data_IF_351335834781
#
_entry.id   IF_351335834781
#
_cell.length_a   1.000
_cell.length_b   1.000
_cell.length_c   1.000
_cell.angle_alpha   90.00
_cell.angle_beta   90.00
_cell.angle_gamma   90.00
#
_symmetry.space_group_name_H-M   'P 1'
#
loop_
_entity.id
_entity.type
_entity.pdbx_description
1 polymer ?
#
# COMPACT_ATOMS: atom_id res chain seq x y z
N UNK A 1 33.97 -62.50 -70.33
CA UNK A 1 33.44 -62.45 -68.82
C UNK A 1 33.50 -61.70 -67.99
N UNK A 2 32.40 -61.29 -67.61
CA UNK A 2 32.32 -59.65 -67.02
C UNK A 2 32.41 -59.55 -65.43
N UNK A 3 33.42 -58.84 -64.85
CA UNK A 3 33.55 -58.74 -63.52
C UNK A 3 32.52 -57.72 -63.38
N UNK A 4 31.50 -57.68 -62.48
CA UNK A 4 31.06 -56.16 -61.62
C UNK A 4 31.65 -55.69 -60.78
N UNK A 5 32.28 -54.47 -60.89
CA UNK A 5 32.39 -53.97 -59.72
C UNK A 5 31.50 -53.03 -59.10
N UNK A 6 30.65 -53.73 -57.56
CA UNK A 6 29.77 -52.93 -56.99
C UNK A 6 30.76 -51.63 -56.25
N UNK A 7 30.15 -50.32 -56.78
CA UNK A 7 30.65 -49.44 -55.73
C UNK A 7 29.90 -49.41 -54.66
N UNK A 8 30.43 -49.78 -53.38
CA UNK A 8 29.89 -49.27 -52.45
C UNK A 8 29.80 -48.03 -51.81
N UNK A 9 29.18 -47.10 -52.50
CA UNK A 9 28.58 -45.70 -51.90
C UNK A 9 28.52 -45.43 -50.07
N UNK A 10 29.96 -44.74 -49.61
CA UNK A 10 29.98 -44.87 -47.77
C UNK A 10 28.84 -43.84 -47.60
N UNK A 11 27.42 -43.81 -47.20
CA UNK A 11 26.83 -42.80 -46.69
C UNK A 11 27.48 -42.42 -45.60
N UNK A 12 28.44 -41.14 -45.55
CA UNK A 12 29.04 -40.24 -44.51
C UNK A 12 27.44 -39.62 -43.72
N UNK A 13 27.60 -40.23 -42.31
CA UNK A 13 26.87 -39.89 -41.34
C UNK A 13 27.17 -38.39 -41.17
N UNK A 14 26.63 -37.49 -41.36
CA UNK A 14 26.98 -35.91 -40.98
C UNK A 14 26.20 -35.91 -39.11
N UNK A 15 27.06 -36.01 -38.49
CA UNK A 15 27.20 -35.60 -36.43
C UNK A 15 25.65 -34.51 -36.79
N UNK A 16 24.48 -34.73 -36.44
CA UNK A 16 23.74 -33.69 -35.60
C UNK A 16 24.26 -33.12 -34.95
N UNK A 17 24.68 -31.39 -35.27
CA UNK A 17 25.14 -30.85 -34.45
C UNK A 17 23.36 -30.39 -33.32
N UNK A 18 24.35 -31.13 -32.04
CA UNK A 18 22.73 -30.62 -31.14
C UNK A 18 23.49 -29.26 -30.91
N UNK A 19 22.22 -28.19 -31.31
CA UNK A 19 22.20 -26.94 -30.83
C UNK A 19 21.42 -26.61 -29.55
N UNK A 20 22.85 -26.57 -28.51
CA UNK A 20 22.59 -26.46 -27.50
C UNK A 20 21.71 -24.86 -27.48
N UNK A 21 20.15 -25.12 -26.85
CA UNK A 21 19.67 -24.11 -26.65
C UNK A 21 19.92 -23.03 -25.65
N UNK A 22 20.71 -22.59 -25.67
CA UNK A 22 21.05 -21.70 -24.45
C UNK A 22 20.17 -21.05 -23.44
N UNK A 23 19.40 -22.02 -22.76
CA UNK A 23 17.98 -21.37 -21.42
C UNK A 23 18.71 -20.08 -20.97
N UNK A 24 17.94 -19.13 -21.74
CA UNK A 24 18.41 -17.45 -20.94
C UNK A 24 17.59 -18.02 -19.84
N UNK A 25 18.41 -17.97 -18.56
CA UNK A 25 17.59 -17.67 -17.30
C UNK A 25 17.47 -16.05 -17.35
N UNK A 26 16.20 -15.61 -17.65
CA UNK A 26 16.05 -14.36 -17.24
C UNK A 26 16.11 -14.41 -15.62
N UNK A 27 17.04 -13.91 -15.14
CA UNK A 27 17.41 -13.35 -13.78
C UNK A 27 16.83 -12.05 -14.26
N UNK A 28 15.92 -11.81 -13.24
CA UNK A 28 15.38 -10.53 -12.47
C UNK A 28 14.18 -9.78 -13.66
N UNK A 29 13.45 -10.55 -13.16
CA UNK A 29 12.25 -9.31 -12.81
C UNK A 29 12.77 -8.03 -11.77
N UNK A 30 12.78 -6.69 -12.99
CA UNK A 30 13.32 -5.73 -12.09
C UNK A 30 12.36 -5.81 -10.94
N UNK A 31 13.12 -5.83 -9.68
CA UNK A 31 12.82 -6.14 -8.00
C UNK A 31 11.55 -4.37 -8.61
N UNK A 32 10.44 -4.31 -7.82
CA UNK A 32 10.19 -2.80 -8.12
C UNK A 32 10.57 -2.24 -7.43
N UNK A 33 11.49 -1.10 -7.33
CA UNK A 33 12.16 0.62 -6.50
C UNK A 33 10.63 1.46 -5.83
N UNK A 34 9.31 1.14 -6.58
CA UNK A 34 8.42 1.45 -5.93
C UNK A 34 6.89 1.35 -5.57
N UNK A 35 6.26 1.80 -4.42
CA UNK A 35 4.96 1.22 -3.90
C UNK A 35 4.02 1.91 -4.75
N UNK A 36 3.42 0.82 -5.57
CA UNK A 36 1.87 1.30 -6.21
C UNK A 36 0.46 1.25 -5.11
N UNK A 37 0.69 2.36 -4.63
CA UNK A 37 -0.53 3.18 -3.73
C UNK A 37 -1.46 3.01 -4.54
N UNK A 38 -2.78 2.44 -3.76
CA UNK A 38 -4.54 2.83 -4.07
C UNK A 38 -4.77 3.16 -2.59
N UNK A 39 -5.34 4.64 -1.85
CA UNK A 39 -6.11 5.14 -1.18
C UNK A 39 -7.60 5.23 -1.44
N UNK A 40 -8.43 4.30 -0.97
CA UNK A 40 -9.67 4.78 -0.94
C UNK A 40 -10.67 4.90 -0.07
N UNK A 41 -11.38 6.28 -0.42
CA UNK A 41 -12.75 6.55 0.96
C UNK A 41 -14.04 6.03 0.52
N UNK A 42 -15.39 5.71 0.90
CA UNK A 42 -16.19 5.52 0.69
C UNK A 42 -17.04 6.34 -0.78
N UNK A 43 -16.32 7.32 -0.76
CA UNK A 43 -17.08 8.50 -1.49
C UNK A 43 -15.70 8.75 -2.80
N UNK A 44 -14.59 8.20 -2.47
CA UNK A 44 -13.98 8.92 -3.49
C UNK A 44 -12.22 7.86 -3.15
N UNK A 45 -11.95 7.87 -4.49
CA UNK A 45 -9.78 7.07 -4.14
C UNK A 45 -9.32 8.26 -4.06
N UNK A 46 -8.57 8.91 -3.40
CA UNK A 46 -7.07 9.82 -3.36
C UNK A 46 -5.73 9.47 -4.01
N UNK A 47 -5.71 8.03 -4.13
CA UNK A 47 -4.60 7.68 -4.98
C UNK A 47 -5.26 6.23 -5.75
N UNK A 48 -4.89 6.00 -6.83
CA UNK A 48 -5.36 4.97 -7.85
C UNK A 48 -3.92 4.38 -8.19
N UNK A 49 -3.49 3.36 -7.61
CA UNK A 49 -2.34 2.44 -8.44
C UNK A 49 -1.66 3.91 -8.48
N UNK A 50 -1.41 4.48 -7.99
CA UNK A 50 0.10 5.51 -8.39
C UNK A 50 1.22 5.02 -7.32
N UNK A 51 2.22 5.47 -8.30
CA UNK A 51 3.72 5.05 -7.97
C UNK A 51 4.40 6.02 -6.83
N UNK A 52 4.55 5.47 -5.90
CA UNK A 52 5.32 6.40 -4.59
C UNK A 52 6.61 5.44 -3.84
N UNK A 53 7.59 6.34 -2.84
CA UNK A 53 8.49 5.68 -2.54
C UNK A 53 8.02 4.96 -1.45
N UNK A 54 7.56 5.71 -0.38
CA UNK A 54 7.13 5.05 1.01
C UNK A 54 6.07 5.22 1.52
N UNK A 55 5.57 4.85 2.36
CA UNK A 55 3.91 5.29 3.20
C UNK A 55 4.50 4.74 4.30
N UNK A 56 3.95 5.74 5.37
CA UNK A 56 3.98 5.99 6.35
C UNK A 56 2.35 5.68 7.57
N UNK A 57 1.64 4.36 8.13
CA UNK A 57 0.80 4.32 8.45
C UNK A 57 0.91 4.01 9.70
N UNK A 58 -0.14 4.85 10.94
CA UNK A 58 -0.44 4.32 12.10
C UNK A 58 -1.37 2.80 12.14
N UNK A 59 -0.72 1.84 11.94
CA UNK A 59 -1.42 0.81 12.63
C UNK A 59 -1.73 0.74 13.90
N UNK A 60 -2.70 -0.22 14.37
CA UNK A 60 -2.96 -0.35 15.85
C UNK A 60 -1.37 -1.21 16.39
N UNK A 61 -1.01 -1.85 15.65
CA UNK A 61 0.47 -2.73 16.04
C UNK A 61 1.46 -1.31 16.92
N UNK A 62 1.17 0.15 16.19
CA UNK A 62 2.40 0.40 15.88
C UNK A 62 2.55 1.30 14.70
N UNK A 63 3.12 2.48 14.57
CA UNK A 63 3.74 2.85 13.38
C UNK A 63 4.47 2.58 12.28
N UNK A 64 4.11 2.02 11.36
CA UNK A 64 4.74 1.24 10.23
C UNK A 64 5.18 2.00 9.21
N UNK A 65 6.18 1.95 8.35
CA UNK A 65 7.02 2.79 7.32
C UNK A 65 7.05 1.04 6.06
N UNK A 66 5.98 1.66 4.84
CA UNK A 66 5.72 0.55 3.54
C UNK A 66 6.81 1.02 3.06
N UNK A 67 8.02 0.29 2.61
CA UNK A 67 8.72 0.81 0.87
C UNK A 67 8.45 -0.65 0.19
N UNK A 68 9.24 -0.25 -1.00
CA UNK A 68 9.05 -1.53 -1.95
C UNK A 68 9.51 -2.34 -1.38
N UNK A 69 8.76 -3.83 -2.18
CA UNK A 69 9.26 -5.21 -1.43
C UNK A 69 8.82 -5.75 0.14
N UNK A 70 8.20 -4.87 0.82
CA UNK A 70 7.95 -4.72 1.70
C UNK A 70 6.97 -6.10 2.18
N UNK A 71 7.06 -7.30 3.34
CA UNK A 71 6.69 -8.09 3.55
C UNK A 71 4.66 -8.33 3.25
N UNK A 72 3.98 -9.29 2.36
CA UNK A 72 3.07 -9.20 2.96
C UNK A 72 2.05 -8.47 3.92
N UNK A 73 1.09 -7.66 4.35
CA UNK A 73 0.66 -8.11 5.72
C UNK A 73 -1.05 -7.07 5.37
N UNK A 74 -1.55 -7.64 6.25
CA UNK A 74 -2.74 -6.93 6.64
C UNK A 74 -3.35 -5.79 7.65
N UNK A 75 -2.83 -4.82 8.02
CA UNK A 75 -2.98 -4.20 9.38
C UNK A 75 -4.17 -3.35 9.68
N UNK A 76 -4.87 -3.42 11.10
CA UNK A 76 -6.10 -2.54 10.97
C UNK A 76 -5.22 -0.87 11.57
N UNK A 77 -5.88 0.22 10.43
CA UNK A 77 -5.62 1.28 10.73
C UNK A 77 -5.99 1.90 12.17
N UNK A 78 -5.35 2.50 13.57
CA UNK A 78 -6.25 3.62 14.07
C UNK A 78 -5.97 4.58 13.39
N UNK A 79 -7.18 5.41 14.06
CA UNK A 79 -7.10 7.31 13.77
C UNK A 79 -5.76 7.30 14.03
N UNK A 80 -5.41 8.54 12.77
CA UNK A 80 -3.70 9.27 12.68
C UNK A 80 -3.43 9.35 11.18
N UNK A 81 -1.81 9.94 11.34
CA UNK A 81 -1.53 10.40 10.04
C UNK A 81 -1.19 9.68 8.76
N UNK A 82 -1.30 9.48 7.72
CA UNK A 82 -0.54 8.64 7.28
C UNK A 82 0.13 9.94 6.22
N UNK A 83 1.30 9.09 5.96
CA UNK A 83 2.22 9.78 5.24
C UNK A 83 2.42 9.32 4.14
N UNK A 84 2.60 10.29 2.87
CA UNK A 84 2.60 9.87 0.68
C UNK A 84 4.00 10.42 0.87
N UNK A 85 4.82 9.73 0.73
CA UNK A 85 6.10 10.08 0.02
C UNK A 85 6.53 9.68 -1.04
N UNK A 86 6.04 10.82 -2.33
CA UNK A 86 6.43 10.59 -3.94
C UNK A 86 7.54 11.59 -3.88
N UNK A 87 8.10 10.85 -5.04
CA UNK A 87 9.33 11.20 -5.83
C UNK A 87 9.56 12.72 -6.46
N UNK A 88 8.70 13.07 -6.23
CA UNK A 88 8.97 14.68 -7.40
C UNK A 88 7.64 15.74 -6.79
N UNK A 89 6.93 14.99 -5.85
CA UNK A 89 6.04 16.30 -4.85
C UNK A 89 6.24 16.16 -3.13
N UNK A 90 7.23 15.47 -3.24
CA UNK A 90 7.70 15.23 -1.85
C UNK A 90 6.41 14.64 -0.71
N UNK A 91 6.20 15.14 0.92
CA UNK A 91 5.56 14.30 1.09
C UNK A 91 3.85 14.76 1.38
N UNK A 92 3.20 14.29 1.49
CA UNK A 92 1.71 14.91 1.82
C UNK A 92 1.39 13.34 2.79
N UNK A 93 0.59 14.37 3.63
CA UNK A 93 -0.05 14.03 4.91
C UNK A 93 -1.69 13.59 4.90
N UNK A 94 -1.87 12.93 5.39
CA UNK A 94 -3.69 12.56 4.99
C UNK A 94 -4.03 12.31 6.72
N UNK A 95 -5.34 12.61 7.48
CA UNK A 95 -5.84 12.62 8.24
C UNK A 95 -6.51 11.08 8.15
N UNK A 96 -6.32 10.17 8.78
CA UNK A 96 -7.87 8.67 8.34
C UNK A 96 -8.23 8.71 9.83
N UNK A 97 -9.28 8.44 9.63
CA UNK A 97 -10.20 8.37 10.96
C UNK A 97 -10.40 6.38 11.49
N UNK A 98 -9.41 5.97 10.45
CA UNK A 98 -9.09 4.24 10.67
C UNK A 98 -9.59 3.62 9.46
N UNK A 99 -9.38 2.11 9.50
CA UNK A 99 -9.37 2.04 8.32
C UNK A 99 -8.34 0.29 8.45
N UNK A 100 -8.38 -0.19 7.21
CA UNK A 100 -7.53 -1.03 7.10
C UNK A 100 -6.08 -0.88 5.74
N UNK A 101 -5.16 -1.41 5.82
CA UNK A 101 -4.01 -1.65 5.22
C UNK A 101 -3.59 -3.04 4.33
N UNK A 102 -3.52 -2.60 3.05
CA UNK A 102 -2.91 -4.47 2.93
C UNK A 102 -1.69 -3.94 1.87
N UNK A 103 -0.98 -4.91 2.18
CA UNK A 103 0.15 -4.70 1.46
C UNK A 103 0.33 -5.88 0.93
N UNK A 104 0.61 -5.94 -0.53
CA UNK A 104 0.50 -7.06 -1.19
C UNK A 104 1.59 -7.48 -1.75
N UNK A 105 2.15 -8.50 -2.74
CA UNK A 105 3.11 -9.12 -3.51
C UNK A 105 3.08 -8.11 -4.54
N UNK A 106 4.61 -7.56 -5.17
CA UNK A 106 4.64 -7.18 -6.17
C UNK A 106 4.68 -5.55 -5.93
N UNK A 107 4.73 -5.03 -4.65
CA UNK A 107 5.19 -3.75 -4.20
C UNK A 107 3.33 -3.09 -4.30
N UNK A 108 2.42 -3.78 -4.48
CA UNK A 108 1.13 -3.31 -4.40
C UNK A 108 0.49 -2.50 -2.75
N UNK A 109 0.11 -1.71 -2.57
CA UNK A 109 -0.73 -1.48 -1.27
C UNK A 109 -2.27 -0.54 -1.48
N UNK A 110 -2.95 -1.00 -0.92
CA UNK A 110 -4.33 -0.95 -0.52
C UNK A 110 -4.70 -0.37 0.26
N UNK A 111 -4.93 1.38 0.98
CA UNK A 111 -5.70 1.10 2.05
C UNK A 111 -6.98 1.38 1.68
N UNK A 112 -7.91 1.25 2.43
CA UNK A 112 -9.53 1.40 2.67
C UNK A 112 -9.59 2.36 3.69
N UNK A 113 -9.53 3.55 3.81
CA UNK A 113 -10.17 4.64 5.09
C UNK A 113 -11.37 4.17 5.05
N UNK A 114 -12.05 4.74 6.64
CA UNK A 114 -13.70 4.72 7.06
C UNK A 114 -13.52 6.72 6.49
N UNK A 115 -12.94 7.33 7.01
CA UNK A 115 -13.12 8.56 5.85
C UNK A 115 -11.35 9.28 6.46
N UNK A 116 -11.51 9.96 5.57
CA UNK A 116 -9.84 11.16 5.48
C UNK A 116 -9.91 12.08 4.49
N UNK A 117 -9.22 13.03 5.20
CA UNK A 117 -8.90 14.15 4.41
C UNK A 117 -7.36 14.43 4.68
N UNK A 118 -7.10 15.49 3.54
CA UNK A 118 -5.68 16.59 4.10
C UNK A 118 -5.13 17.06 4.82
N UNK A 119 -4.16 16.93 5.52
CA UNK A 119 -3.93 17.67 7.02
C UNK A 119 -4.26 18.91 6.98
N UNK A 120 -3.86 19.66 5.75
CA UNK A 120 -4.15 21.28 5.85
C UNK A 120 -5.50 21.77 5.97
N UNK A 121 -6.96 20.80 5.48
CA UNK A 121 -8.04 21.25 5.52
C UNK A 121 -8.83 21.50 6.81
N UNK A 122 -7.74 21.06 8.03
CA UNK A 122 -8.79 20.79 9.02
C UNK A 122 -8.30 22.23 10.40
N UNK A 123 -9.08 23.01 10.68
CA UNK A 123 -8.91 23.91 11.75
C UNK A 123 -8.85 23.64 13.10
N UNK A 124 -7.76 24.23 13.55
CA UNK A 124 -7.49 23.63 14.70
C UNK A 124 -8.84 24.37 15.88
N UNK A 125 -8.97 25.42 15.47
CA UNK A 125 -10.08 26.16 16.52
C UNK A 125 -12.01 25.27 15.97
N UNK A 126 -11.74 24.67 15.07
CA UNK A 126 -12.67 23.82 14.81
C UNK A 126 -12.46 22.20 15.82
N UNK A 127 -11.70 21.93 15.64
CA UNK A 127 -11.34 20.69 16.73
C UNK A 127 -11.55 21.22 17.84
N UNK A 128 -10.51 21.92 18.44
CA UNK A 128 -11.04 22.29 19.97
C UNK A 128 -12.58 22.56 20.33
N UNK A 129 -13.14 22.60 19.26
CA UNK A 129 -14.61 23.31 19.59
C UNK A 129 -15.25 21.96 19.56
N UNK A 130 -14.93 20.84 18.83
CA UNK A 130 -15.82 19.61 18.41
C UNK A 130 -15.27 18.57 19.75
N UNK A 131 -13.66 18.70 20.44
CA UNK A 131 -13.42 18.08 21.35
C UNK A 131 -14.00 18.49 22.72
N UNK A 132 -14.72 19.97 22.94
CA UNK A 132 -15.39 20.48 24.05
C UNK A 132 -16.69 19.91 23.87
N UNK A 133 -17.43 20.09 23.12
CA UNK A 133 -18.88 19.38 22.18
C UNK A 133 -18.74 17.56 22.77
N UNK A 134 -17.73 17.28 22.47
CA UNK A 134 -17.80 15.34 22.50
C UNK A 134 -17.33 15.72 23.94
N UNK A 135 -16.58 15.92 24.46
CA UNK A 135 -16.46 15.68 25.95
C UNK A 135 -17.91 15.62 27.09
N UNK A 136 -18.50 17.04 26.67
CA UNK A 136 -19.80 16.98 27.38
C UNK A 136 -20.70 16.22 27.03
N UNK A 137 -21.24 15.25 25.43
CA UNK A 137 -21.58 14.09 25.65
C UNK A 137 -21.56 12.93 26.32
N UNK A 138 -19.77 12.67 26.36
CA UNK A 138 -18.96 11.65 26.97
C UNK A 138 -19.28 11.37 28.47
N UNK A 139 -18.94 12.58 29.14
CA UNK A 139 -19.50 12.75 30.69
C UNK A 139 -21.04 12.77 30.85
N UNK A 140 -21.51 13.36 29.92
CA UNK A 140 -23.43 13.15 30.16
C UNK A 140 -24.07 12.30 30.55
N UNK A 141 -25.77 12.52 30.67
CA UNK A 141 -26.40 11.59 31.04
C UNK A 141 -27.41 10.92 29.73
N UNK A 142 -26.42 11.23 28.72
CA UNK A 142 -27.04 10.57 27.60
C UNK A 142 -27.42 8.59 26.95
N UNK A 143 -28.05 8.62 26.29
CA UNK A 143 -28.03 7.22 25.92
C UNK A 143 -26.66 6.56 26.11
N UNK A 144 -26.78 4.95 26.77
CA UNK A 144 -25.22 4.24 26.23
C UNK A 144 -25.05 3.90 24.45
N UNK A 145 -25.61 4.34 24.13
CA UNK A 145 -25.05 4.61 22.22
C UNK A 145 -24.44 6.14 22.15
N UNK A 146 -25.29 6.89 22.94
CA UNK A 146 -25.05 8.41 22.57
C UNK A 146 -23.31 8.65 22.84
N UNK A 147 -23.20 8.01 24.09
CA UNK A 147 -22.31 8.25 25.03
C UNK A 147 -20.72 7.42 24.22
N UNK A 148 -20.97 6.18 23.91
CA UNK A 148 -20.21 5.43 23.04
C UNK A 148 -19.23 5.73 21.83
N UNK A 149 -20.93 6.60 21.47
CA UNK A 149 -20.07 7.84 19.68
C UNK A 149 -19.95 8.83 19.93
N UNK A 150 -19.97 9.24 21.09
CA UNK A 150 -19.20 10.96 21.69
C UNK A 150 -17.58 10.33 22.14
N UNK A 151 -17.49 9.23 22.67
CA UNK A 151 -15.75 8.72 23.25
C UNK A 151 -15.39 8.49 22.06
N UNK A 152 -15.74 7.79 20.84
CA UNK A 152 -14.68 7.17 19.71
C UNK A 152 -14.71 8.18 18.66
N UNK A 153 -15.49 9.80 18.90
CA UNK A 153 -15.43 11.34 18.30
C UNK A 153 -14.40 11.46 18.79
N UNK A 154 -14.28 11.58 20.23
CA UNK A 154 -12.99 12.25 21.08
C UNK A 154 -11.91 11.57 21.37
N UNK A 155 -11.78 10.47 20.66
CA UNK A 155 -10.55 9.64 20.16
C UNK A 155 -9.77 9.77 19.18
N UNK A 156 -10.73 10.34 18.31
CA UNK A 156 -10.13 10.68 16.73
C UNK A 156 -10.14 12.17 16.87
N UNK A 157 -10.59 13.25 17.09
CA UNK A 157 -10.47 14.52 17.28
C UNK A 157 -9.30 15.27 18.27
N UNK A 158 -8.91 13.93 19.40
CA UNK A 158 -8.08 14.17 20.25
C UNK A 158 -6.37 14.33 19.82
N UNK A 159 -6.45 12.87 18.37
CA UNK A 159 -5.40 12.19 17.88
C UNK A 159 -4.96 13.52 17.12
N UNK A 160 -6.39 13.74 16.12
CA UNK A 160 -6.53 14.89 15.24
C UNK A 160 -5.61 16.30 15.57
N UNK A 161 -6.00 16.84 16.89
CA UNK A 161 -5.80 17.80 17.35
C UNK A 161 -3.84 17.56 18.17
N UNK A 162 -3.39 16.85 18.29
CA UNK A 162 -1.74 16.80 18.74
C UNK A 162 -1.18 16.49 17.36
N UNK A 163 -1.68 16.50 15.98
CA UNK A 163 -1.21 17.38 14.74
C UNK A 163 -1.27 18.31 14.34
N UNK A 164 -2.40 18.94 14.49
CA UNK A 164 -2.96 20.00 13.84
C UNK A 164 -2.26 21.31 14.66
N UNK A 165 -1.38 22.44 14.04
CA UNK A 165 -0.86 23.18 15.73
C UNK A 165 -2.13 24.73 15.19
#
# INVERSE_FOLDING_TARGET
>A
MNSLRLARAAVRARPAAFRAVAQRRTYAEAVPDKIKLSLSLPHQSIYRSQDVVQVNIPAESGEMGVLANHVPSIEQLKPGIVEVVEESAGSKQFFLAGGFATVQPNSTMSINAIEGYPLEDFSAEAIRAGIAEAQKVASGSGSEQDIAEAKIELEVLETLAAHVK
#
